data_IF_975582592761
#
_entry.id   IF_975582592761
#
_cell.length_a   1.000
_cell.length_b   1.000
_cell.length_c   1.000
_cell.angle_alpha   90.00
_cell.angle_beta   90.00
_cell.angle_gamma   90.00
#
_symmetry.space_group_name_H-M   'P 1'
#
loop_
_entity.id
_entity.type
_entity.pdbx_description
1 polymer ?
#
# COMPACT_ATOMS: atom_id res chain seq x y z
N UNK A 1 10.10 21.71 -3.81
CA UNK A 1 11.03 22.34 -2.49
C UNK A 1 11.17 20.94 -1.48
N UNK A 2 12.26 20.81 -1.51
CA UNK A 2 12.83 19.95 0.16
C UNK A 2 13.12 20.55 1.07
N UNK A 3 12.85 20.58 2.38
CA UNK A 3 12.87 20.85 3.61
C UNK A 3 13.83 19.48 4.63
N UNK A 4 14.20 20.03 5.32
CA UNK A 4 14.18 19.00 7.04
C UNK A 4 13.10 18.83 7.48
N UNK A 5 12.95 17.39 8.04
CA UNK A 5 11.86 17.71 8.96
C UNK A 5 11.12 18.22 9.75
N UNK A 6 12.17 18.46 10.74
CA UNK A 6 11.85 19.36 11.63
C UNK A 6 13.71 19.92 12.17
N UNK A 7 12.73 20.79 13.27
CA UNK A 7 14.18 21.33 14.22
C UNK A 7 14.04 20.95 15.87
N UNK A 8 15.27 21.62 16.31
CA UNK A 8 15.43 21.25 17.67
C UNK A 8 14.03 22.14 18.37
N UNK A 9 12.72 22.58 17.97
CA UNK A 9 11.84 23.26 18.16
C UNK A 9 10.37 22.47 17.76
N UNK A 10 10.98 21.21 16.74
CA UNK A 10 9.70 20.57 16.93
C UNK A 10 9.76 20.08 14.91
N UNK A 11 9.09 19.61 14.26
CA UNK A 11 8.79 19.64 13.12
C UNK A 11 8.45 20.59 12.02
N UNK A 12 8.79 20.82 11.22
CA UNK A 12 8.08 22.06 10.03
C UNK A 12 6.91 21.76 9.41
N UNK A 13 6.30 22.66 8.67
CA UNK A 13 4.91 22.48 8.38
C UNK A 13 5.52 22.92 6.89
N UNK A 14 4.57 22.44 5.78
CA UNK A 14 5.22 22.88 4.41
C UNK A 14 3.65 22.95 3.69
N UNK A 15 3.27 23.73 2.85
CA UNK A 15 2.35 24.34 2.29
C UNK A 15 2.75 24.73 0.88
N UNK A 16 1.95 24.32 -0.02
CA UNK A 16 1.84 24.72 -1.52
C UNK A 16 0.55 25.38 -1.50
N UNK A 17 0.45 26.58 -2.12
CA UNK A 17 -0.93 27.24 -2.86
C UNK A 17 -0.04 27.53 -4.22
N UNK A 18 -1.14 27.09 -5.34
CA UNK A 18 -1.20 27.67 -6.22
C UNK A 18 -2.11 28.64 -7.06
N UNK A 19 -2.21 30.04 -7.70
CA UNK A 19 -3.16 30.64 -8.18
C UNK A 19 -3.95 30.20 -9.25
N UNK A 20 -4.96 30.45 -9.39
CA UNK A 20 -6.34 30.03 -10.22
C UNK A 20 -5.78 29.68 -11.27
N UNK A 21 -4.97 30.97 -11.77
CA UNK A 21 -4.44 30.98 -13.29
C UNK A 21 -3.12 30.37 -13.87
N UNK A 22 -2.28 29.61 -12.67
CA UNK A 22 -1.23 28.42 -12.45
C UNK A 22 -0.23 29.70 -12.87
N UNK A 23 0.03 30.17 -12.82
CA UNK A 23 0.93 31.61 -12.75
C UNK A 23 1.92 31.53 -11.98
N UNK A 24 1.66 31.27 -10.75
CA UNK A 24 2.26 31.51 -9.41
C UNK A 24 1.97 30.06 -8.36
N UNK A 25 3.26 29.93 -7.98
CA UNK A 25 2.97 28.88 -7.13
C UNK A 25 3.92 29.49 -5.89
N UNK A 26 3.11 28.91 -4.37
CA UNK A 26 3.83 29.21 -3.29
C UNK A 26 3.96 28.00 -2.55
N UNK A 27 5.46 28.04 -2.41
CA UNK A 27 5.78 27.26 -1.02
C UNK A 27 6.24 27.94 -0.10
N UNK A 28 5.85 27.47 1.38
CA UNK A 28 5.61 28.12 3.11
C UNK A 28 6.24 27.15 3.47
N UNK A 29 7.32 27.40 4.13
CA UNK A 29 8.08 26.30 5.41
C UNK A 29 7.69 27.18 6.18
N UNK A 30 6.80 26.81 7.63
CA UNK A 30 6.70 26.93 9.00
C UNK A 30 7.45 26.29 9.75
N UNK A 31 8.35 26.99 11.13
CA UNK A 31 9.19 26.21 11.94
C UNK A 31 8.89 26.98 12.74
N UNK A 32 8.60 26.20 14.52
CA UNK A 32 8.10 24.89 13.86
C UNK A 32 6.47 25.31 13.16
N UNK A 33 6.00 24.00 12.42
CA UNK A 33 4.38 24.11 12.77
C UNK A 33 3.44 23.74 14.00
N UNK A 34 2.32 24.78 14.56
CA UNK A 34 1.49 24.41 15.31
C UNK A 34 0.15 24.49 14.98
N UNK A 35 0.03 23.10 14.60
CA UNK A 35 -1.31 22.45 14.37
C UNK A 35 -2.50 22.63 15.58
N UNK A 36 -3.72 22.81 15.21
CA UNK A 36 -5.23 22.71 15.87
C UNK A 36 -5.69 21.26 15.67
N UNK A 37 -5.56 20.46 14.73
CA UNK A 37 -5.75 19.50 14.21
C UNK A 37 -4.35 18.33 13.60
N UNK A 38 -4.09 17.55 14.02
CA UNK A 38 -3.05 16.41 13.00
C UNK A 38 -4.29 15.27 12.57
N UNK A 39 -3.46 14.79 11.87
CA UNK A 39 -4.21 13.41 10.93
C UNK A 39 -3.75 11.96 12.34
N UNK A 40 -4.92 11.51 12.71
CA UNK A 40 -4.92 10.02 13.41
C UNK A 40 -5.24 9.09 12.20
N UNK A 41 -5.31 7.72 12.97
CA UNK A 41 -5.41 6.74 12.02
C UNK A 41 -6.56 6.69 11.54
N UNK A 42 -8.24 7.50 11.69
CA UNK A 42 -8.98 7.96 11.30
C UNK A 42 -9.28 9.22 11.95
N UNK A 43 -9.50 10.17 10.51
CA UNK A 43 -10.21 11.52 10.88
C UNK A 43 -9.09 12.16 11.48
N UNK A 44 -9.80 13.38 11.60
CA UNK A 44 -8.38 14.44 12.49
C UNK A 44 -8.68 14.61 14.30
N UNK A 45 -7.77 14.74 14.53
CA UNK A 45 -7.59 14.70 16.27
C UNK A 45 -7.17 16.27 17.14
N UNK A 46 -7.39 16.31 18.06
CA UNK A 46 -6.53 17.72 18.32
C UNK A 46 -4.92 17.26 18.47
N UNK A 47 -4.22 18.28 18.13
CA UNK A 47 -2.81 18.61 17.84
C UNK A 47 -2.29 18.12 20.18
N UNK A 48 -0.87 17.69 19.68
CA UNK A 48 -0.31 18.07 21.08
C UNK A 48 0.98 19.03 20.42
N UNK A 49 0.88 19.78 19.67
CA UNK A 49 1.89 20.32 19.49
C UNK A 49 2.09 21.66 20.22
N UNK A 50 3.48 22.08 20.39
CA UNK A 50 3.44 23.50 21.21
C UNK A 50 4.34 23.84 20.44
N UNK A 51 3.93 25.51 20.96
CA UNK A 51 5.28 26.29 20.36
C UNK A 51 6.24 26.10 21.35
N UNK A 52 7.23 27.19 20.41
CA UNK A 52 8.30 26.74 21.37
C UNK A 52 8.62 28.62 22.15
N UNK A 53 8.83 28.40 23.30
CA UNK A 53 9.17 29.62 24.20
C UNK A 53 10.09 30.85 23.65
N UNK A 54 9.93 31.35 22.70
CA UNK A 54 11.44 32.35 22.43
C UNK A 54 11.61 33.10 22.97
N UNK A 55 12.85 32.84 23.42
CA UNK A 55 13.38 34.21 24.00
C UNK A 55 14.76 34.97 22.96
N UNK A 56 14.81 36.11 23.67
CA UNK A 56 15.99 37.30 23.09
C UNK A 56 17.31 36.52 22.43
N UNK A 57 17.90 36.34 21.65
CA UNK A 57 19.40 35.42 20.68
C UNK A 57 18.85 34.05 20.06
N UNK A 58 17.24 33.57 20.70
CA UNK A 58 17.20 32.35 20.20
C UNK A 58 17.24 32.45 18.52
N UNK A 59 17.97 31.27 18.13
CA UNK A 59 17.82 31.35 16.95
C UNK A 59 17.57 29.89 16.14
N UNK A 60 17.25 29.97 14.72
CA UNK A 60 16.81 28.68 14.18
C UNK A 60 16.97 29.04 12.79
N UNK A 61 17.92 28.01 12.05
CA UNK A 61 18.30 27.14 10.86
C UNK A 61 17.24 26.90 9.93
N UNK A 62 16.71 27.41 9.01
CA UNK A 62 15.94 26.60 8.10
C UNK A 62 16.25 26.25 6.44
N UNK A 63 16.75 24.72 6.67
CA UNK A 63 17.59 24.40 5.06
C UNK A 63 16.37 23.77 4.50
N UNK A 64 16.44 24.31 3.10
CA UNK A 64 16.04 24.08 2.01
C UNK A 64 16.88 23.93 0.80
N UNK A 65 15.42 23.53 -0.28
CA UNK A 65 16.42 23.22 -2.15
C UNK A 65 15.55 23.35 -2.94
N UNK A 66 15.64 24.38 -3.79
CA UNK A 66 14.57 24.02 -4.90
C UNK A 66 15.04 23.56 -6.01
N UNK A 67 14.04 23.06 -6.60
CA UNK A 67 14.33 21.96 -7.68
C UNK A 67 13.50 22.93 -9.07
N UNK A 68 13.99 23.14 -9.40
CA UNK A 68 13.38 24.24 -11.58
C UNK A 68 13.89 23.55 -12.31
N UNK A 69 12.62 22.97 -12.89
CA UNK A 69 12.89 21.85 -14.37
C UNK A 69 12.05 21.67 -15.17
N UNK A 70 12.16 21.51 -16.41
CA UNK A 70 11.42 21.54 -16.61
C UNK A 70 10.39 19.49 -16.70
N UNK A 71 9.02 19.67 -16.91
CA UNK A 71 8.60 18.57 -16.84
C UNK A 71 7.18 17.88 -17.41
N UNK A 72 7.89 17.66 -19.08
CA UNK A 72 6.99 17.10 -19.60
C UNK A 72 5.41 16.01 -20.07
N UNK A 73 5.93 15.36 -18.39
CA UNK A 73 5.14 14.54 -18.15
C UNK A 73 5.01 14.30 -16.68
N UNK A 74 4.36 13.73 -15.80
CA UNK A 74 4.10 13.50 -14.57
C UNK A 74 4.86 12.17 -14.40
N UNK A 75 5.71 11.38 -15.26
CA UNK A 75 6.97 10.50 -14.87
C UNK A 75 8.24 11.05 -14.62
N UNK A 76 8.29 12.59 -15.30
CA UNK A 76 9.74 13.42 -15.41
C UNK A 76 9.84 13.62 -13.98
N UNK A 77 8.58 14.67 -13.43
CA UNK A 77 8.25 14.93 -11.80
C UNK A 77 9.11 13.92 -10.84
N UNK A 78 8.15 12.66 -11.12
CA UNK A 78 8.55 11.63 -10.30
C UNK A 78 10.01 10.76 -10.43
N UNK A 79 10.14 11.13 -11.50
CA UNK A 79 12.04 10.59 -11.85
C UNK A 79 12.74 11.55 -11.08
N UNK A 80 12.76 12.75 -10.95
CA UNK A 80 13.01 13.43 -10.62
C UNK A 80 13.43 14.19 -8.85
N UNK A 81 12.05 13.51 -8.86
CA UNK A 81 11.54 13.11 -7.17
C UNK A 81 12.45 12.57 -6.68
N UNK A 82 12.25 11.18 -7.35
CA UNK A 82 13.08 9.63 -7.04
C UNK A 82 14.67 10.05 -6.74
N UNK A 83 15.47 10.75 -7.43
CA UNK A 83 16.92 10.98 -8.06
C UNK A 83 17.04 12.19 -6.40
N UNK A 84 16.06 12.90 -6.10
CA UNK A 84 16.58 13.90 -5.25
C UNK A 84 16.11 13.77 -4.03
N UNK A 85 15.21 13.02 -3.67
CA UNK A 85 14.52 12.96 -2.40
C UNK A 85 15.11 12.45 -1.00
N UNK A 86 16.46 12.37 -1.17
CA UNK A 86 17.26 11.48 -0.09
C UNK A 86 18.51 12.46 -0.50
N UNK A 87 18.30 14.03 -0.88
CA UNK A 87 19.37 14.95 -1.06
C UNK A 87 19.67 15.80 0.22
N UNK A 88 18.37 15.75 1.19
CA UNK A 88 18.63 16.79 1.97
C UNK A 88 18.43 16.15 3.21
N UNK A 89 17.44 14.80 2.99
CA UNK A 89 16.91 14.16 4.22
C UNK A 89 17.52 13.12 3.62
N UNK A 90 18.99 12.66 4.16
CA UNK A 90 19.45 10.88 4.26
C UNK A 90 19.13 10.26 5.14
N UNK A 91 18.54 9.39 4.70
CA UNK A 91 18.03 8.10 5.55
C UNK A 91 19.79 7.44 6.25
N UNK A 92 20.21 8.17 7.30
CA UNK A 92 21.64 7.74 7.91
C UNK A 92 21.33 6.91 8.25
N UNK A 93 20.50 6.09 9.78
CA UNK A 93 20.33 4.97 9.88
C UNK A 93 19.17 3.94 9.57
N UNK A 94 19.57 2.66 9.41
CA UNK A 94 18.45 1.69 9.70
C UNK A 94 18.08 1.36 11.24
N UNK A 95 16.82 1.77 11.45
CA UNK A 95 16.68 1.47 13.17
C UNK A 95 15.74 0.00 12.79
N UNK A 96 17.13 -0.99 12.40
CA UNK A 96 16.74 -2.52 12.36
C UNK A 96 16.38 -2.72 14.47
N UNK A 97 14.79 -3.36 14.19
CA UNK A 97 14.25 -3.14 15.66
C UNK A 97 14.47 -5.27 15.97
N UNK A 98 14.30 -5.85 15.36
CA UNK A 98 14.16 -7.12 15.00
C UNK A 98 14.95 -7.81 13.76
N UNK A 99 15.75 -8.88 14.02
CA UNK A 99 16.35 -9.54 12.72
C UNK A 99 15.44 -9.70 11.38
N UNK A 100 15.30 -10.05 10.00
CA UNK A 100 14.18 -10.24 9.42
C UNK A 100 14.13 -12.01 9.58
N UNK A 101 15.17 -13.28 9.88
CA UNK A 101 14.87 -13.91 10.37
C UNK A 101 13.74 -14.87 11.58
N UNK A 102 13.83 -13.76 12.36
CA UNK A 102 13.04 -13.06 13.92
C UNK A 102 11.60 -13.04 13.65
N UNK A 103 11.81 -11.76 12.32
CA UNK A 103 10.30 -11.39 11.92
C UNK A 103 9.60 -12.35 11.19
N UNK A 104 10.33 -13.62 10.28
CA UNK A 104 9.45 -13.88 9.52
C UNK A 104 9.29 -15.65 10.39
N UNK A 105 9.72 -15.59 11.47
CA UNK A 105 9.32 -16.78 12.34
C UNK A 105 8.01 -16.96 13.02
N UNK A 106 7.75 -14.83 13.17
CA UNK A 106 7.01 -14.53 13.82
C UNK A 106 5.95 -14.74 12.91
N UNK A 107 6.29 -13.95 11.53
CA UNK A 107 4.97 -13.89 10.66
C UNK A 107 4.41 -14.92 10.06
N UNK A 108 5.47 -16.22 9.45
CA UNK A 108 5.17 -17.63 9.33
C UNK A 108 4.36 -17.91 10.24
N UNK A 109 4.48 -18.39 11.88
CA UNK A 109 4.19 -18.66 12.79
C UNK A 109 2.36 -18.14 12.75
N UNK A 110 2.01 -16.47 12.60
CA UNK A 110 0.80 -16.35 12.63
C UNK A 110 -0.25 -16.38 11.58
N UNK A 111 0.61 -16.14 9.95
CA UNK A 111 -0.13 -17.34 9.30
C UNK A 111 -0.43 -18.34 9.22
N UNK A 112 -0.10 -19.40 9.43
CA UNK A 112 -0.21 -21.12 9.59
C UNK A 112 -0.72 -21.03 10.42
N UNK A 113 -1.15 -20.26 11.63
CA UNK A 113 -1.86 -20.92 13.40
C UNK A 113 -3.11 -20.05 12.69
N UNK A 114 -3.04 -18.98 12.43
CA UNK A 114 -3.83 -17.67 13.28
C UNK A 114 -4.64 -17.15 11.86
N UNK A 115 -4.38 -17.16 10.81
CA UNK A 115 -4.62 -16.81 9.44
C UNK A 115 -5.63 -17.73 8.41
N UNK A 116 -4.43 -18.89 8.30
CA UNK A 116 -5.04 -20.09 7.27
C UNK A 116 -6.54 -20.55 7.95
N UNK A 117 -7.42 -20.90 7.05
CA UNK A 117 -8.76 -20.87 7.34
C UNK A 117 -8.60 -22.74 6.23
N UNK A 118 -8.69 -23.72 6.71
CA UNK A 118 -9.16 -24.68 6.14
C UNK A 118 -10.09 -25.24 5.44
N UNK A 119 -11.56 -24.28 5.98
CA UNK A 119 -12.84 -24.31 5.37
C UNK A 119 -12.74 -23.66 3.80
N UNK A 120 -12.24 -22.58 4.28
CA UNK A 120 -12.16 -21.55 3.05
C UNK A 120 -10.64 -21.73 1.97
N UNK A 121 -9.90 -22.59 2.19
CA UNK A 121 -8.61 -22.61 1.77
C UNK A 121 -7.98 -21.14 1.19
N UNK A 122 -8.28 -20.17 2.41
CA UNK A 122 -7.71 -19.06 2.14
C UNK A 122 -6.89 -18.78 3.38
N UNK A 123 -6.38 -18.07 3.19
CA UNK A 123 -5.63 -16.48 4.61
C UNK A 123 -6.49 -15.37 4.81
N UNK A 124 -6.83 -15.26 5.20
CA UNK A 124 -7.78 -14.47 6.12
C UNK A 124 -6.79 -13.08 6.54
N UNK A 125 -7.70 -12.38 6.62
CA UNK A 125 -6.84 -11.22 7.60
C UNK A 125 -7.72 -10.81 9.18
N UNK A 126 -8.43 -11.66 9.60
CA UNK A 126 -8.87 -11.73 10.71
C UNK A 126 -8.20 -13.21 11.13
N UNK A 127 -8.77 -13.63 12.31
CA UNK A 127 -8.96 -15.16 12.79
C UNK A 127 -9.26 -16.17 12.49
N UNK A 128 -9.36 -17.40 12.34
CA UNK A 128 -10.83 -18.35 11.66
C UNK A 128 -11.51 -18.21 13.07
N UNK A 129 -12.77 -18.16 12.59
CA UNK A 129 -13.40 -18.49 13.38
C UNK A 129 -13.90 -16.87 14.53
N UNK A 130 -13.17 -15.65 14.15
CA UNK A 130 -13.60 -14.36 14.87
C UNK A 130 -14.51 -13.54 14.73
N UNK A 131 -15.52 -13.32 15.69
CA UNK A 131 -16.43 -12.36 15.49
C UNK A 131 -16.36 -10.94 14.68
N UNK A 132 -15.32 -10.84 13.36
CA UNK A 132 -15.15 -10.04 12.67
C UNK A 132 -16.11 -9.33 11.49
N UNK A 133 -16.09 -8.74 11.45
CA UNK A 133 -16.85 -8.07 10.17
C UNK A 133 -17.03 -8.48 9.21
N UNK A 134 -17.87 -8.67 8.40
CA UNK A 134 -17.89 -9.83 6.33
C UNK A 134 -16.56 -9.70 5.60
N UNK A 135 -16.31 -7.96 6.16
CA UNK A 135 -15.34 -7.33 5.13
C UNK A 135 -13.70 -7.43 5.76
N UNK A 136 -13.82 -8.16 6.71
CA UNK A 136 -12.46 -7.93 8.12
C UNK A 136 -12.26 -9.55 8.01
N UNK A 137 -12.83 -10.00 7.18
CA UNK A 137 -12.38 -11.67 6.79
C UNK A 137 -10.77 -11.74 6.18
N UNK A 138 -11.28 -11.55 4.70
CA UNK A 138 -10.70 -11.55 3.48
C UNK A 138 -10.11 -10.35 3.02
N UNK A 139 -9.44 -10.25 2.24
CA UNK A 139 -8.90 -8.73 1.20
C UNK A 139 -7.79 -9.16 0.20
N UNK A 140 -8.63 -8.60 -0.92
CA UNK A 140 -7.45 -8.98 -1.98
C UNK A 140 -6.11 -8.29 -1.44
N UNK A 141 -6.08 -6.89 -1.33
CA UNK A 141 -4.83 -5.96 -1.25
C UNK A 141 -4.25 -6.10 0.31
N UNK A 142 -3.80 -4.91 0.45
CA UNK A 142 -3.22 -4.15 2.12
C UNK A 142 -2.54 -5.38 2.88
N UNK A 143 -2.89 -5.73 3.88
CA UNK A 143 -2.13 -7.11 4.35
C UNK A 143 -2.81 -8.14 4.05
N UNK A 144 -3.70 -8.37 3.29
CA UNK A 144 -4.62 -9.74 2.62
C UNK A 144 -4.24 -10.87 2.02
N UNK A 145 -4.65 -11.21 1.61
CA UNK A 145 -4.39 -12.50 1.07
C UNK A 145 -3.64 -12.81 -0.24
N UNK A 146 -3.88 -11.99 -0.82
CA UNK A 146 -3.16 -11.54 -2.26
C UNK A 146 -1.86 -10.97 -1.96
N UNK A 147 -1.40 -10.25 -0.69
CA UNK A 147 0.02 -9.69 -0.46
C UNK A 147 1.02 -10.34 0.25
N UNK A 148 0.19 -11.39 1.51
CA UNK A 148 0.75 -11.89 2.38
C UNK A 148 1.61 -13.10 1.23
N UNK A 149 0.99 -13.68 0.32
CA UNK A 149 1.14 -15.02 -0.28
C UNK A 149 2.36 -15.66 -1.00
N UNK A 150 2.93 -13.97 -1.12
CA UNK A 150 4.03 -14.31 -2.14
C UNK A 150 5.59 -14.20 -1.39
N UNK A 151 5.71 -14.03 -0.65
CA UNK A 151 6.86 -14.38 0.73
C UNK A 151 6.96 -15.81 1.41
N UNK A 152 5.11 -16.00 1.36
CA UNK A 152 4.74 -17.66 2.19
C UNK A 152 5.22 -18.45 0.94
N UNK A 153 5.16 -17.97 -0.48
CA UNK A 153 5.76 -18.94 -1.32
C UNK A 153 7.38 -19.14 -1.67
N UNK A 154 7.85 -18.10 -1.53
CA UNK A 154 9.16 -18.17 -1.67
C UNK A 154 9.96 -18.47 -0.57
N UNK A 155 9.41 -18.57 1.25
CA UNK A 155 10.51 -18.81 2.10
C UNK A 155 9.53 -20.11 2.69
N UNK A 156 8.00 -19.98 2.80
CA UNK A 156 7.78 -21.48 3.17
C UNK A 156 8.35 -22.42 3.06
N UNK A 157 7.81 -23.61 3.89
CA UNK A 157 7.81 -24.93 4.02
C UNK A 157 6.96 -25.76 2.38
N UNK A 158 6.87 -26.95 2.49
CA UNK A 158 5.91 -27.14 1.82
C UNK A 158 4.71 -27.67 1.75
N UNK A 159 3.95 -27.76 3.09
CA UNK A 159 2.90 -27.25 3.78
C UNK A 159 2.45 -25.72 3.40
N UNK A 160 3.15 -24.75 3.41
CA UNK A 160 2.95 -23.43 3.44
C UNK A 160 2.89 -23.20 2.12
N UNK A 161 3.62 -23.86 0.60
CA UNK A 161 3.28 -23.77 -0.16
C UNK A 161 2.37 -24.43 -1.20
N UNK A 162 1.88 -25.12 -0.23
CA UNK A 162 0.34 -26.04 -1.20
C UNK A 162 -0.64 -25.02 -0.35
N UNK A 163 -0.73 -24.28 0.86
CA UNK A 163 -1.48 -23.71 1.71
C UNK A 163 -1.60 -22.44 0.75
N UNK A 164 -0.42 -21.72 0.02
CA UNK A 164 -0.61 -20.53 -1.09
C UNK A 164 -1.29 -21.07 -2.39
N UNK A 165 -1.20 -22.30 -2.53
CA UNK A 165 -1.57 -22.75 -4.06
C UNK A 165 -3.17 -22.61 -3.87
N UNK A 166 -3.34 -23.21 -2.78
CA UNK A 166 -4.71 -23.52 -2.76
C UNK A 166 -5.66 -21.98 -2.55
N UNK A 167 -5.18 -21.26 -1.71
CA UNK A 167 -5.35 -19.80 -1.92
C UNK A 167 -5.59 -19.07 -2.92
N UNK A 168 -4.49 -19.40 -3.97
CA UNK A 168 -4.64 -18.50 -5.32
C UNK A 168 -5.63 -19.16 -6.17
N UNK A 169 -5.74 -20.50 -6.04
CA UNK A 169 -6.76 -21.30 -6.60
C UNK A 169 -8.01 -20.88 -6.48
N UNK A 170 -8.42 -19.85 -4.34
CA UNK A 170 -9.82 -19.96 -4.67
C UNK A 170 -9.47 -18.14 -5.29
N UNK A 171 -8.72 -17.67 -4.99
CA UNK A 171 -8.38 -15.95 -5.31
C UNK A 171 -8.85 -16.15 -7.23
N UNK A 172 -8.62 -17.10 -8.00
CA UNK A 172 -8.75 -16.93 -9.18
C UNK A 172 -10.33 -17.60 -9.82
N UNK A 173 -10.73 -18.74 -8.83
CA UNK A 173 -12.07 -19.27 -8.78
C UNK A 173 -12.94 -18.59 -8.44
N UNK A 174 -12.93 -17.82 -7.47
CA UNK A 174 -14.20 -17.47 -6.90
C UNK A 174 -14.05 -16.02 -7.05
N UNK A 175 -13.09 -15.12 -7.09
CA UNK A 175 -13.05 -13.46 -6.74
C UNK A 175 -13.21 -12.63 -8.19
N UNK A 176 -13.00 -13.25 -9.04
CA UNK A 176 -12.99 -12.56 -10.57
C UNK A 176 -13.98 -12.11 -10.78
N UNK A 177 -14.28 -10.48 -10.64
CA UNK A 177 -15.54 -9.80 -11.59
C UNK A 177 -15.91 -10.12 -12.99
N UNK A 178 -17.08 -9.95 -13.35
CA UNK A 178 -17.32 -9.74 -14.91
C UNK A 178 -16.59 -8.75 -15.04
N UNK A 179 -16.09 -7.91 -14.49
CA UNK A 179 -14.98 -6.34 -15.30
C UNK A 179 -14.08 -7.14 -15.78
N UNK A 180 -13.61 -8.36 -15.00
CA UNK A 180 -11.88 -8.46 -15.46
C UNK A 180 -11.26 -8.37 -14.12
N UNK A 181 -11.61 -7.12 -13.49
CA UNK A 181 -10.93 -7.07 -11.90
C UNK A 181 -11.61 -7.78 -10.88
N UNK A 182 -10.49 -7.68 -9.69
CA UNK A 182 -10.69 -8.74 -8.77
C UNK A 182 -11.51 -8.46 -7.76
N UNK A 183 -13.01 -9.07 -6.88
CA UNK A 183 -13.53 -8.46 -5.73
C UNK A 183 -12.37 -8.04 -4.24
N UNK A 184 -12.55 -7.25 -3.99
CA UNK A 184 -11.35 -6.25 -2.91
C UNK A 184 -11.41 -6.99 -1.72
N UNK A 185 -12.58 -7.08 -1.12
CA UNK A 185 -13.14 -8.14 -0.02
C UNK A 185 -14.19 -9.36 -0.17
N UNK A 186 -14.30 -9.89 1.33
CA UNK A 186 -15.36 -11.05 1.20
C UNK A 186 -14.90 -11.53 2.49
N UNK A 187 -16.19 -12.73 2.98
CA UNK A 187 -16.23 -13.12 3.78
C UNK A 187 -15.73 -14.66 3.26
N UNK A 188 -14.80 -14.78 2.60
CA UNK A 188 -14.12 -16.20 2.06
C UNK A 188 -15.21 -17.01 1.40
N UNK A 189 -16.78 -16.48 1.15
CA UNK A 189 -17.78 -17.24 0.44
C UNK A 189 -18.14 -16.53 -0.23
N UNK A 190 -18.57 -14.85 0.37
CA UNK A 190 -19.16 -14.02 -0.80
C UNK A 190 -18.08 -13.15 -0.78
N UNK A 191 -18.10 -12.69 -1.51
CA UNK A 191 -17.12 -11.00 -1.89
C UNK A 191 -17.88 -9.91 -3.17
N UNK A 192 -17.06 -9.04 -2.47
CA UNK A 192 -17.70 -7.36 -3.35
C UNK A 192 -16.64 -6.72 -3.85
N UNK A 193 -17.10 -5.72 -4.65
CA UNK A 193 -16.06 -4.58 -4.30
C UNK A 193 -15.53 -3.79 -3.03
N UNK A 194 -14.75 -2.77 -2.67
CA UNK A 194 -14.10 -2.07 -1.80
C UNK A 194 -15.36 -1.76 -1.12
N UNK A 195 -15.13 -1.28 0.19
CA UNK A 195 -16.49 -0.69 1.72
C UNK A 195 -15.49 -0.73 2.68
N UNK A 196 -16.16 -0.27 3.45
CA UNK A 196 -15.73 0.20 5.11
C UNK A 196 -16.36 -0.66 6.18
N UNK A 197 -17.55 -0.86 6.00
CA UNK A 197 -18.79 -1.45 6.84
C UNK A 197 -19.89 -2.39 5.68
N UNK A 198 -19.91 -2.39 4.71
CA UNK A 198 -20.60 -2.72 3.32
C UNK A 198 -20.00 -2.59 2.07
N UNK A 199 -20.15 -2.89 1.16
CA UNK A 199 -19.68 -2.73 -0.41
C UNK A 199 -20.32 -1.36 -0.69
N UNK A 200 -19.16 -0.12 -1.11
CA UNK A 200 -20.19 0.63 -1.93
C UNK A 200 -20.75 0.87 -2.87
N UNK A 201 -21.21 1.79 -3.37
CA UNK A 201 -22.89 1.24 -4.07
C UNK A 201 -22.50 0.89 -5.53
N UNK A 202 -21.58 0.79 -5.97
CA UNK A 202 -21.45 0.60 -7.28
C UNK A 202 -19.91 -0.57 -7.57
N UNK A 203 -19.73 -1.14 -6.38
CA UNK A 203 -18.64 -2.20 -6.07
C UNK A 203 -17.36 -1.88 -6.83
N UNK A 204 -17.26 -0.57 -6.67
CA UNK A 204 -15.95 -0.20 -6.67
C UNK A 204 -14.38 -0.58 -5.79
N UNK A 205 -13.58 -0.17 -6.50
CA UNK A 205 -12.03 -0.99 -6.10
C UNK A 205 -11.22 0.42 -6.17
N UNK A 206 -10.04 -0.26 -5.81
CA UNK A 206 -9.05 0.72 -5.98
C UNK A 206 -8.16 0.03 -6.58
N UNK A 207 -7.39 1.39 -7.56
CA UNK A 207 -6.54 0.97 -8.51
C UNK A 207 -4.96 0.33 -8.22
N UNK A 208 -4.86 1.27 -6.99
CA UNK A 208 -3.55 -0.01 -5.97
C UNK A 208 -3.93 -1.14 -5.83
N UNK A 209 -5.32 -1.90 -5.24
CA UNK A 209 -5.37 -3.11 -4.28
C UNK A 209 -5.44 -4.06 -5.56
N UNK A 210 -5.75 -3.28 -7.01
CA UNK A 210 -6.25 -4.20 -8.34
C UNK A 210 -4.55 -4.22 -9.08
N UNK A 211 -3.08 -3.04 -8.99
CA UNK A 211 -2.55 -3.31 -9.33
C UNK A 211 -1.64 -3.76 -8.53
N UNK A 212 -1.18 -4.05 -7.01
CA UNK A 212 -1.00 -4.74 -6.36
C UNK A 212 -1.19 -6.17 -6.46
N UNK A 213 -2.42 -6.87 -6.83
CA UNK A 213 -2.69 -7.98 -7.13
C UNK A 213 -2.17 -8.46 -8.31
N UNK A 214 -2.40 -7.80 -9.55
CA UNK A 214 -1.85 -8.07 -10.86
C UNK A 214 -0.37 -8.00 -10.97
N UNK A 215 0.83 -6.95 -9.78
CA UNK A 215 2.22 -7.48 -9.87
C UNK A 215 2.13 -8.89 -8.83
N UNK A 216 1.52 -8.63 -8.05
CA UNK A 216 1.93 -10.33 -6.83
C UNK A 216 1.84 -11.22 -7.54
N UNK A 217 0.68 -11.57 -8.23
CA UNK A 217 0.40 -12.53 -9.04
C UNK A 217 1.54 -13.35 -9.96
N UNK A 218 1.62 -12.32 -10.92
CA UNK A 218 3.05 -12.60 -11.58
C UNK A 218 4.19 -12.95 -11.31
N UNK A 219 4.60 -12.11 -10.17
CA UNK A 219 5.70 -12.54 -8.93
C UNK A 219 5.64 -14.09 -8.44
N UNK A 220 4.17 -14.57 -8.22
CA UNK A 220 3.58 -15.81 -7.59
C UNK A 220 3.91 -16.83 -9.33
N UNK A 221 3.75 -16.81 -10.12
CA UNK A 221 3.91 -17.63 -10.91
C UNK A 221 5.91 -17.68 -11.19
N UNK A 222 6.10 -16.36 -11.75
CA UNK A 222 7.37 -16.79 -11.60
C UNK A 222 8.34 -17.74 -10.50
N UNK A 223 7.40 -17.66 -9.25
CA UNK A 223 8.00 -18.65 -8.03
C UNK A 223 7.96 -19.98 -8.56
N UNK A 224 6.46 -20.15 -9.08
CA UNK A 224 6.08 -21.22 -9.36
C UNK A 224 6.81 -21.90 -10.09
N UNK A 225 7.26 -21.46 -11.56
CA UNK A 225 8.08 -21.74 -12.73
C UNK A 225 9.28 -22.21 -12.48
N UNK A 226 10.09 -21.21 -11.66
CA UNK A 226 11.45 -21.06 -10.97
C UNK A 226 11.57 -22.87 -10.33
N UNK A 227 10.44 -23.40 -9.68
CA UNK A 227 10.89 -24.20 -8.76
C UNK A 227 10.06 -25.86 -9.63
N UNK A 228 10.29 -25.31 -11.02
CA UNK A 228 9.81 -26.51 -11.59
C UNK A 228 8.26 -26.94 -11.92
N UNK A 229 7.21 -25.73 -11.19
CA UNK A 229 5.94 -26.08 -10.57
C UNK A 229 5.10 -25.20 -12.79
N UNK A 230 3.65 -25.81 -12.87
CA UNK A 230 3.41 -25.20 -14.09
C UNK A 230 2.17 -24.18 -13.53
N UNK A 231 2.11 -22.80 -13.88
CA UNK A 231 1.10 -22.23 -13.52
C UNK A 231 -0.38 -22.82 -14.43
N UNK A 232 -1.49 -23.11 -13.85
CA UNK A 232 -2.85 -22.59 -14.29
C UNK A 232 -3.35 -22.26 -15.64
N UNK A 233 -3.44 -22.59 -16.53
CA UNK A 233 -3.81 -21.62 -17.74
C UNK A 233 -5.12 -20.49 -17.19
N UNK A 234 -5.93 -21.55 -16.35
CA UNK A 234 -6.98 -20.62 -16.01
C UNK A 234 -6.25 -19.21 -14.97
N UNK A 235 -5.40 -19.31 -14.47
CA UNK A 235 -5.12 -18.46 -13.71
C UNK A 235 -4.36 -17.38 -14.49
N UNK A 236 -3.54 -17.40 -15.46
CA UNK A 236 -3.25 -16.71 -16.84
C UNK A 236 -4.08 -16.03 -17.24
N UNK A 237 -5.46 -16.39 -17.75
CA UNK A 237 -6.03 -16.25 -18.43
C UNK A 237 -7.05 -15.14 -17.49
N UNK A 238 -7.16 -15.70 -16.43
CA UNK A 238 -7.89 -14.40 -15.22
C UNK A 238 -7.18 -13.90 -15.37
N UNK A 239 -5.69 -13.71 -14.87
CA UNK A 239 -4.70 -12.28 -14.51
C UNK A 239 -4.12 -11.29 -16.09
N UNK A 240 -4.62 -11.83 -16.87
CA UNK A 240 -4.78 -11.21 -18.76
C UNK A 240 -6.08 -10.05 -18.18
N UNK A 241 -7.35 -10.94 -18.14
CA UNK A 241 -8.49 -10.35 -17.80
C UNK A 241 -8.25 -9.21 -17.27
N UNK A 242 -7.90 -9.07 -16.07
CA UNK A 242 -7.35 -7.62 -15.01
C UNK A 242 -6.49 -6.86 -15.92
N UNK A 243 -5.50 -7.03 -16.77
CA UNK A 243 -4.86 -6.58 -17.13
C UNK A 243 -4.97 -5.86 -18.21
N UNK A 244 -6.09 -6.92 -19.37
CA UNK A 244 -7.11 -6.00 -20.48
C UNK A 244 -8.06 -4.78 -19.68
N UNK A 245 -8.82 -5.14 -18.51
CA UNK A 245 -8.91 -4.27 -17.91
C UNK A 245 -8.78 -3.12 -17.70
N UNK A 246 -7.07 -2.79 -17.16
CA UNK A 246 -6.64 -1.48 -17.29
C UNK A 246 -6.40 -0.71 -17.87
N UNK A 247 -6.27 -1.89 -18.91
CA UNK A 247 -5.64 -0.64 -20.73
C UNK A 247 -7.07 0.07 -21.56
N UNK A 248 -8.32 -1.20 -21.06
CA UNK A 248 -9.26 -0.51 -21.43
C UNK A 248 -9.73 1.05 -20.55
N UNK A 249 -9.49 0.77 -19.65
CA UNK A 249 -9.55 1.90 -18.52
C UNK A 249 -9.13 3.54 -19.15
N UNK A 250 -7.31 2.90 -19.04
CA UNK A 250 -6.92 3.64 -19.57
C UNK A 250 -7.14 4.55 -21.00
N UNK A 251 -7.37 3.68 -22.10
CA UNK A 251 -7.82 3.97 -23.11
C UNK A 251 -9.23 4.88 -23.63
N UNK A 252 -9.83 4.76 -22.16
CA UNK A 252 -11.11 5.50 -22.11
C UNK A 252 -10.66 6.49 -20.98
N UNK A 253 -10.08 6.80 -20.36
CA UNK A 253 -10.31 7.76 -19.14
C UNK A 253 -8.53 8.70 -18.80
N UNK A 254 -7.22 7.67 -19.97
CA UNK A 254 -6.20 8.22 -19.49
C UNK A 254 -5.86 8.41 -18.23
N UNK A 255 -4.99 8.92 -17.52
CA UNK A 255 -4.59 9.12 -16.26
C UNK A 255 -5.47 9.93 -15.40
#
# INVERSE_FOLDING_TARGET
>A
VLTGQGSRFGNHGFSIEEDVGRAEALFSITAPAVRENRVGGIGFQPSKDKAPDWKAGDTLVLNFRVYAFKSPAVKDLLRRFSEVRKDLNPAEERREVLPFSEVWKILHRVYQQDRWDESLNMYCLSKPGSTALWNSIWQLGWCGGGQSTLPLMMQGDDDTRQRVLKNMEVIFSKTQAPSGLFYAIGNGIEFGGFGFNETFKYNETFVRSQGDWLYMAQRQFQEIESKGGTVPQAWMSGLRKQADAFVRLWDKYGQ
#
